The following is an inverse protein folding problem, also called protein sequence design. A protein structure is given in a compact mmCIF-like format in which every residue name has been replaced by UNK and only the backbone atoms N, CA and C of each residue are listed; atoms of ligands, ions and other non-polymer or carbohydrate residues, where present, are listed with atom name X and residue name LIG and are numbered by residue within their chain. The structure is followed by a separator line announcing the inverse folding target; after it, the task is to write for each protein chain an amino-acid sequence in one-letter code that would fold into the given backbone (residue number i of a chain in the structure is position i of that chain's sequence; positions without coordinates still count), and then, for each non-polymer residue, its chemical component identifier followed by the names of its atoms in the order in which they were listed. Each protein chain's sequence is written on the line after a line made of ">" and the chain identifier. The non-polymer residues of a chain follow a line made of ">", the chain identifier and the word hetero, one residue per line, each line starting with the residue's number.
data_IF_669774620596
#
_entry.id   IF_669774620596
#
_cell.length_a   1.000
_cell.length_b   1.000
_cell.length_c   1.000
_cell.angle_alpha   90.00
_cell.angle_beta   90.00
_cell.angle_gamma   90.00
#
_symmetry.space_group_name_H-M   'P 1'
#
loop_
_entity.id
_entity.type
_entity.pdbx_description
1 polymer ?
#
# COMPACT_ATOMS: atom_id res chain seq x y z
N UNK A 1 3.31 -5.16 13.14
CA UNK A 1 2.19 -4.53 11.91
C UNK A 1 2.33 -3.28 12.63
N UNK A 2 3.19 -2.92 12.76
CA UNK A 2 3.15 -0.56 12.51
C UNK A 2 3.98 -0.04 11.26
N UNK A 3 4.48 -0.41 10.38
CA UNK A 3 5.32 -0.27 9.28
C UNK A 3 4.26 1.10 8.74
N UNK A 4 2.97 0.08 8.35
CA UNK A 4 2.02 1.09 7.60
C UNK A 4 1.37 2.33 7.84
N UNK A 5 1.48 2.10 9.53
CA UNK A 5 0.88 3.59 9.99
C UNK A 5 2.02 5.22 9.79
N UNK A 6 3.27 3.98 9.52
CA UNK A 6 4.52 5.75 9.67
C UNK A 6 3.97 6.15 8.52
N UNK A 7 3.57 5.71 7.20
CA UNK A 7 3.23 6.48 5.89
C UNK A 7 2.39 6.32 5.36
N UNK A 8 1.20 5.59 5.86
CA UNK A 8 -0.43 5.82 5.44
C UNK A 8 -0.96 6.17 6.22
N UNK A 9 -0.95 6.20 7.36
CA UNK A 9 -1.74 7.16 8.89
C UNK A 9 -2.46 6.03 9.41
N UNK A 10 -3.33 6.98 10.43
CA UNK A 10 -4.17 6.08 10.85
C UNK A 10 -5.85 5.60 9.60
N UNK A 11 -6.26 4.38 9.97
CA UNK A 11 -7.24 4.13 8.84
C UNK A 11 -6.92 4.05 7.60
N UNK A 12 -5.29 4.07 7.24
CA UNK A 12 -4.62 4.02 5.88
C UNK A 12 -5.29 5.78 4.67
N UNK A 13 -5.50 6.50 5.89
CA UNK A 13 -6.19 7.59 4.95
C UNK A 13 -4.86 8.81 3.94
N UNK A 14 -3.52 7.80 4.32
CA UNK A 14 -2.18 8.59 4.01
C UNK A 14 -1.54 9.93 5.11
N UNK A 15 -0.68 10.00 4.73
CA UNK A 15 -0.12 11.31 5.78
C UNK A 15 0.74 12.31 4.19
N UNK A 16 0.36 13.71 4.37
CA UNK A 16 0.73 14.97 3.44
C UNK A 16 2.10 14.89 3.28
N UNK A 17 3.30 14.69 2.30
CA UNK A 17 4.15 14.40 1.87
C UNK A 17 5.04 13.20 1.95
N UNK A 18 4.46 12.16 2.34
CA UNK A 18 4.64 11.14 2.29
C UNK A 18 4.12 10.06 1.72
N UNK A 19 3.06 9.65 2.19
CA UNK A 19 2.03 8.13 1.87
C UNK A 19 0.68 8.43 1.24
N UNK A 20 -0.03 7.86 0.15
CA UNK A 20 -0.89 8.12 -0.27
C UNK A 20 -1.99 7.43 0.47
N UNK A 21 -3.34 8.14 0.55
CA UNK A 21 -4.36 7.64 0.45
C UNK A 21 -4.52 5.91 -0.05
N UNK A 22 -5.29 4.91 0.91
CA UNK A 22 -5.65 3.82 0.53
C UNK A 22 -6.88 3.53 0.65
N UNK A 23 -7.55 4.04 1.66
CA UNK A 23 -9.21 4.07 2.31
C UNK A 23 -9.77 4.23 0.86
N UNK A 24 -10.54 3.12 0.18
CA UNK A 24 -11.21 3.00 -0.77
C UNK A 24 -10.29 3.19 -2.55
N UNK A 25 -9.26 3.17 -2.43
CA UNK A 25 -8.64 3.12 -3.39
C UNK A 25 -8.99 1.88 -4.71
N UNK A 26 -9.72 2.80 -5.96
CA UNK A 26 -9.50 1.47 -7.24
C UNK A 26 -8.45 0.99 -7.62
N UNK A 27 -6.89 1.53 -6.96
CA UNK A 27 -6.22 0.49 -7.03
C UNK A 27 -6.21 -0.86 -6.05
N UNK A 28 -6.25 -0.53 -4.45
CA UNK A 28 -5.86 -1.90 -4.04
C UNK A 28 -7.62 -2.52 -4.09
N UNK A 29 -8.49 -1.95 -4.13
CA UNK A 29 -9.91 -2.33 -4.69
C UNK A 29 -9.84 -3.69 -5.89
N UNK A 30 -9.36 -3.05 -7.16
CA UNK A 30 -9.43 -3.51 -8.05
C UNK A 30 -8.50 -4.48 -9.01
N UNK A 31 -6.98 -4.03 -8.05
CA UNK A 31 -5.91 -4.85 -8.82
C UNK A 31 -5.79 -6.45 -8.17
N UNK A 32 -5.32 -7.45 -8.97
CA UNK A 32 -5.22 -8.74 -8.43
C UNK A 32 -4.17 -8.57 -7.43
N UNK A 33 -4.07 -10.07 -6.34
CA UNK A 33 -3.35 -10.49 -5.55
C UNK A 33 -2.11 -10.09 -5.56
N UNK A 34 -1.66 -11.26 -6.85
CA UNK A 34 0.01 -11.02 -7.16
C UNK A 34 0.31 -9.74 -8.16
N UNK A 35 -0.02 -8.85 -8.38
CA UNK A 35 0.29 -7.40 -8.62
C UNK A 35 0.01 -6.39 -7.54
N UNK A 36 -0.50 -6.70 -6.68
CA UNK A 36 -0.28 -6.46 -5.26
C UNK A 36 0.64 -6.39 -4.41
N UNK A 37 1.19 -7.90 -4.67
CA UNK A 37 2.38 -8.30 -4.29
C UNK A 37 3.66 -7.93 -4.76
N UNK A 38 3.60 -8.29 -5.98
CA UNK A 38 4.68 -7.77 -6.90
C UNK A 38 4.86 -5.79 -6.89
N UNK A 39 4.01 -5.04 -6.42
CA UNK A 39 3.92 -3.51 -6.44
C UNK A 39 4.85 -3.52 -4.82
N UNK A 40 4.00 -4.09 -3.91
CA UNK A 40 4.90 -3.90 -2.49
C UNK A 40 6.18 -4.40 -2.59
N UNK A 41 6.73 -5.66 -2.66
CA UNK A 41 8.01 -5.98 -2.86
C UNK A 41 8.69 -5.46 -3.83
N UNK A 42 8.06 -4.64 -4.80
CA UNK A 42 9.26 -3.79 -5.59
C UNK A 42 9.08 -2.84 -4.82
N UNK A 43 8.54 -2.14 -4.46
CA UNK A 43 8.41 -0.58 -3.80
C UNK A 43 8.07 0.53 -4.58
N UNK A 44 8.23 1.80 -4.40
CA UNK A 44 8.23 2.40 -5.52
C UNK A 44 8.66 3.87 -5.30
N UNK A 45 10.10 3.91 -6.60
CA UNK A 45 11.46 4.60 -6.59
C UNK A 45 10.60 6.03 -6.88
N UNK A 46 11.23 6.91 -6.26
CA UNK A 46 11.48 8.72 -7.09
C UNK A 46 11.24 8.33 -8.21
N UNK A 47 11.91 7.68 -9.17
CA UNK A 47 11.56 7.24 -10.79
C UNK A 47 10.95 7.33 -11.29
N UNK A 48 10.01 6.69 -10.54
CA UNK A 48 8.34 5.47 -11.40
C UNK A 48 7.70 6.69 -11.81
N UNK A 49 7.60 6.56 -13.06
CA UNK A 49 6.45 7.43 -13.89
C UNK A 49 4.82 7.67 -12.64
N UNK A 50 4.90 6.65 -12.05
CA UNK A 50 3.49 6.45 -11.49
C UNK A 50 3.52 6.79 -10.32
N UNK A 51 4.77 7.82 -9.95
CA UNK A 51 4.93 8.19 -8.13
C UNK A 51 4.25 9.42 -7.97
N UNK A 52 4.14 9.49 -6.84
CA UNK A 52 2.89 10.43 -6.57
C UNK A 52 3.16 11.43 -5.16
N UNK A 53 4.06 11.13 -4.53
CA UNK A 53 4.27 11.44 -2.85
C UNK A 53 5.65 12.31 -2.61
N UNK A 54 6.54 12.14 -3.75
CA UNK A 54 7.72 12.65 -3.60
C UNK A 54 8.56 11.88 -2.32
N UNK A 55 8.30 10.82 -1.89
CA UNK A 55 9.12 9.84 -0.99
C UNK A 55 8.77 8.58 -1.99
N UNK A 56 10.10 8.16 -1.15
CA UNK A 56 10.37 6.51 -2.10
C UNK A 56 9.20 5.93 -0.82
N UNK A 57 8.48 4.64 -1.63
CA UNK A 57 7.93 3.59 -1.00
C UNK A 57 9.04 2.64 -1.30
N UNK A 58 9.49 2.29 0.38
CA UNK A 58 10.79 1.02 -0.13
C UNK A 58 10.16 -0.67 -0.45
N UNK A 59 10.81 -1.29 -0.90
CA UNK A 59 10.29 -2.65 -0.94
C UNK A 59 9.90 -2.69 0.11
N UNK A 60 9.20 -3.84 0.33
CA UNK A 60 8.42 -4.54 1.75
C UNK A 60 8.50 -6.30 1.08
N UNK A 61 9.72 -6.54 1.39
CA UNK A 61 10.08 -7.76 0.89
C UNK A 61 10.37 -8.66 2.59
N UNK A 62 9.70 -7.78 3.54
CA UNK A 62 10.39 -8.80 5.04
C UNK A 62 8.82 -9.74 5.50
N UNK A 63 8.05 -10.26 4.58
CA UNK A 63 7.19 -10.82 4.93
C UNK A 63 6.54 -11.57 3.51
N UNK A 64 6.38 -13.42 3.94
CA UNK A 64 6.04 -13.98 2.78
C UNK A 64 4.91 -13.70 1.76
N UNK A 65 4.65 -13.96 0.75
CA UNK A 65 3.53 -13.31 -0.76
C UNK A 65 2.22 -13.78 0.56
N UNK A 66 1.70 -14.73 0.89
CA UNK A 66 0.78 -15.33 1.25
C UNK A 66 0.32 -14.04 2.09
N UNK A 67 1.44 -13.41 3.37
CA UNK A 67 0.82 -12.27 4.35
C UNK A 67 0.67 -11.09 3.59
N UNK A 68 1.56 -11.22 2.05
CA UNK A 68 1.20 -9.68 1.14
C UNK A 68 -0.36 -9.53 0.29
N UNK A 69 -0.52 -10.47 0.57
CA UNK A 69 -1.92 -11.37 -0.24
C UNK A 69 -3.10 -10.71 0.63
N UNK A 70 -2.90 -11.49 2.29
CA UNK A 70 -3.83 -11.09 3.25
C UNK A 70 -3.84 -9.94 3.55
N UNK A 71 -2.55 -9.00 3.32
CA UNK A 71 -2.41 -7.31 3.43
C UNK A 71 -3.38 -6.91 2.47
N UNK A 72 -3.51 -6.92 1.76
CA UNK A 72 -4.76 -6.79 0.22
C UNK A 72 -6.10 -6.95 0.85
N UNK A 73 -6.38 -8.46 1.14
CA UNK A 73 -7.39 -8.18 1.52
C UNK A 73 -7.91 -7.65 3.16
N UNK A 74 -7.10 -7.27 3.99
CA UNK A 74 -7.48 -6.31 5.27
C UNK A 74 -7.81 -5.36 4.70
N UNK A 75 -6.78 -4.65 3.90
CA UNK A 75 -6.79 -3.30 2.84
C UNK A 75 -8.53 -3.19 2.55
N UNK A 76 -9.10 -3.93 1.65
CA UNK A 76 -10.19 -4.16 0.98
C UNK A 76 -10.90 -4.12 2.12
N UNK A 77 -10.78 -4.49 2.94
CA UNK A 77 -11.90 -5.17 4.05
C UNK A 77 -12.23 -3.93 5.00
N UNK A 78 -10.92 -3.05 5.40
CA UNK A 78 -11.08 -1.68 5.62
C UNK A 78 -11.92 -0.69 5.37
N UNK A 79 -11.66 -0.26 3.79
CA UNK A 79 -12.37 0.38 3.24
C UNK A 79 -13.74 -0.04 2.70
N UNK A 80 -14.39 -1.45 2.97
CA UNK A 80 -15.19 -1.64 2.89
C UNK A 80 -16.72 -1.36 4.18
N UNK A 81 -15.64 -0.65 5.75
CA UNK A 81 -16.17 -0.77 6.65
C UNK A 81 -16.56 1.01 7.19
N UNK A 82 -17.27 1.57 6.76
CA UNK A 82 -17.37 3.34 7.25
C UNK A 82 -17.12 3.38 7.83
#
# INVERSE_FOLDING_TARGET
>A
MNQRMACHGLKVRGVEGLGVDLFGSNWVLKTQAQRFVGFICKGQLPDDPEYRTGRMMPPFTSIPDTQAADLQLYLKNLAAKK
#
